data_IF_115753748063
#
_entry.id   IF_115753748063
#
_cell.length_a   1.000
_cell.length_b   1.000
_cell.length_c   1.000
_cell.angle_alpha   90.00
_cell.angle_beta   90.00
_cell.angle_gamma   90.00
#
_symmetry.space_group_name_H-M   'P 1'
#
loop_
_entity.id
_entity.type
_entity.pdbx_description
1 polymer ?
#
# COMPACT_ATOMS: atom_id res chain seq x y z
N UNK A 1 -2.81 -14.52 11.98
CA UNK A 1 -2.05 -14.45 10.76
C UNK A 1 -1.55 -16.01 10.65
N UNK A 2 -1.04 -16.61 11.88
CA UNK A 2 -0.35 -18.07 12.15
C UNK A 2 -1.64 -18.91 11.47
N UNK A 3 -2.84 -19.27 11.28
CA UNK A 3 -3.86 -19.72 10.84
C UNK A 3 -4.09 -19.21 9.03
N UNK A 4 -3.81 -18.46 8.86
CA UNK A 4 -4.22 -17.83 7.39
C UNK A 4 -2.44 -18.47 6.74
N UNK A 5 -1.21 -18.48 7.60
CA UNK A 5 -0.03 -18.73 7.14
C UNK A 5 0.11 -20.06 6.85
N UNK A 6 -0.75 -21.18 7.28
CA UNK A 6 -0.81 -22.35 7.42
C UNK A 6 -1.35 -22.81 5.98
N UNK A 7 -1.76 -22.12 5.23
CA UNK A 7 -2.62 -22.15 3.81
C UNK A 7 -2.13 -21.48 2.59
N UNK A 8 -1.66 -20.14 3.09
CA UNK A 8 -1.17 -19.35 1.84
C UNK A 8 -0.20 -18.36 2.79
N UNK A 9 0.65 -17.90 1.58
CA UNK A 9 2.03 -16.64 2.07
C UNK A 9 0.96 -15.13 2.14
N UNK A 10 1.10 -14.76 3.35
CA UNK A 10 0.67 -13.88 4.08
C UNK A 10 1.59 -12.52 3.66
N UNK A 11 1.38 -11.10 3.23
CA UNK A 11 1.75 -9.92 2.48
C UNK A 11 1.79 -9.02 3.81
N UNK A 12 2.47 -8.11 4.32
CA UNK A 12 2.36 -7.13 5.32
C UNK A 12 3.30 -6.36 5.20
N UNK A 13 2.15 -5.00 5.11
CA UNK A 13 3.00 -3.65 4.57
C UNK A 13 3.17 -2.87 5.95
N UNK A 14 3.34 -1.94 6.35
CA UNK A 14 3.14 -0.81 7.65
C UNK A 14 2.26 -0.17 6.99
N UNK A 15 1.09 1.01 7.39
CA UNK A 15 0.38 1.25 7.10
C UNK A 15 0.81 2.99 8.14
N UNK A 16 0.31 4.49 7.62
CA UNK A 16 0.49 5.35 8.35
C UNK A 16 0.29 5.63 10.16
N UNK A 17 -0.32 4.53 10.57
CA UNK A 17 -0.67 4.56 12.20
C UNK A 17 0.47 3.44 12.47
N UNK A 18 0.93 3.11 12.22
CA UNK A 18 2.15 1.68 12.44
C UNK A 18 3.36 2.36 13.11
N UNK A 19 3.69 1.17 13.80
CA UNK A 19 5.37 1.81 14.08
C UNK A 19 6.13 1.00 13.01
N UNK A 20 6.54 1.25 12.29
CA UNK A 20 7.27 0.43 11.00
C UNK A 20 8.62 -0.85 12.17
N UNK A 21 9.04 -0.33 12.59
CA UNK A 21 9.85 -0.97 13.96
C UNK A 21 9.52 -1.69 14.54
N UNK A 22 8.32 -1.33 15.05
CA UNK A 22 7.38 -2.87 16.24
C UNK A 22 6.92 -3.65 15.27
N UNK A 23 6.18 -3.09 13.91
CA UNK A 23 5.62 -3.82 12.85
C UNK A 23 6.80 -5.26 12.32
N UNK A 24 8.06 -4.61 12.01
CA UNK A 24 9.00 -5.30 11.37
C UNK A 24 9.78 -6.17 12.40
N UNK A 25 9.71 -6.00 13.69
CA UNK A 25 10.54 -6.76 14.46
C UNK A 25 10.17 -8.03 14.60
N UNK A 26 11.07 -8.97 14.47
CA UNK A 26 10.57 -10.65 14.41
C UNK A 26 10.09 -11.02 13.15
N UNK A 27 10.05 -10.18 11.99
CA UNK A 27 9.97 -10.52 10.35
C UNK A 27 10.81 -11.45 10.05
N UNK A 28 12.14 -11.75 9.99
CA UNK A 28 13.02 -12.67 9.56
C UNK A 28 12.41 -13.93 10.00
N UNK A 29 12.46 -14.15 11.02
CA UNK A 29 11.50 -15.41 12.08
C UNK A 29 10.24 -15.89 11.37
N UNK A 30 9.51 -14.60 11.33
CA UNK A 30 7.96 -15.43 10.75
C UNK A 30 7.96 -15.41 8.97
N UNK A 31 8.93 -14.81 8.45
CA UNK A 31 9.05 -15.02 6.62
C UNK A 31 9.58 -16.54 6.85
N UNK A 32 9.98 -18.05 7.80
CA UNK A 32 10.34 -18.95 7.41
C UNK A 32 8.77 -20.08 7.65
N UNK A 33 7.83 -19.05 8.14
CA UNK A 33 6.59 -19.69 8.20
C UNK A 33 5.36 -19.36 6.91
N UNK A 34 5.43 -18.46 6.34
CA UNK A 34 5.32 -17.88 4.86
C UNK A 34 4.55 -16.68 5.79
N UNK A 35 5.32 -16.23 5.90
CA UNK A 35 4.58 -14.23 6.89
C UNK A 35 5.59 -13.42 6.65
N UNK A 36 5.46 -12.66 5.62
CA UNK A 36 6.80 -11.80 4.85
C UNK A 36 5.89 -10.32 5.11
N UNK A 37 7.24 -9.91 5.77
CA UNK A 37 6.55 -8.30 6.25
C UNK A 37 7.63 -7.10 5.71
N UNK A 38 7.07 -6.11 5.20
CA UNK A 38 7.74 -5.06 4.69
C UNK A 38 7.51 -4.02 5.32
N UNK A 39 7.61 -3.22 6.52
CA UNK A 39 7.71 -2.58 7.36
C UNK A 39 8.27 -0.97 7.15
N UNK A 40 9.18 -0.89 6.32
CA UNK A 40 10.28 0.35 6.44
C UNK A 40 10.76 0.12 5.16
N UNK A 41 10.60 1.30 4.35
CA UNK A 41 11.20 1.55 2.88
C UNK A 41 13.15 2.22 3.83
N UNK A 42 13.83 1.20 2.78
CA UNK A 42 15.32 1.10 3.08
C UNK A 42 16.29 1.25 1.78
N UNK A 43 15.43 2.32 0.77
CA UNK A 43 15.78 2.48 -0.61
C UNK A 43 15.18 1.95 -1.85
N UNK A 44 14.53 0.80 -1.53
CA UNK A 44 14.56 -0.32 -2.49
C UNK A 44 13.10 -0.64 -2.54
N UNK A 45 11.91 -0.80 -3.80
CA UNK A 45 10.61 -1.92 -3.41
C UNK A 45 10.94 -2.94 -3.79
N UNK A 46 10.68 -3.85 -2.74
CA UNK A 46 10.73 -5.17 -2.67
C UNK A 46 10.12 -5.57 -3.02
N UNK A 47 10.50 -6.48 -3.92
CA UNK A 47 9.76 -7.74 -5.14
C UNK A 47 10.09 -9.31 -3.77
N UNK A 48 8.19 -9.63 -3.90
CA UNK A 48 8.29 -11.17 -3.74
C UNK A 48 7.28 -12.14 -4.83
N UNK A 49 8.44 -12.99 -5.28
CA UNK A 49 7.76 -13.75 -6.51
C UNK A 49 6.76 -14.80 -6.03
N UNK A 50 5.52 -15.24 -5.68
CA UNK A 50 5.02 -15.73 -5.89
C UNK A 50 4.02 -16.50 -6.82
N UNK A 51 4.24 -17.83 -7.15
CA UNK A 51 4.05 -18.77 -8.43
C UNK A 51 4.47 -17.85 -9.81
N UNK A 52 3.04 -17.35 -10.46
CA UNK A 52 3.16 -16.79 -11.93
C UNK A 52 3.31 -15.66 -11.28
N UNK A 53 3.23 -14.70 -10.16
CA UNK A 53 2.84 -13.10 -9.51
C UNK A 53 4.34 -12.29 -8.68
N UNK A 54 4.36 -11.50 -9.73
CA UNK A 54 5.33 -10.59 -8.56
C UNK A 54 4.56 -9.97 -8.14
N UNK A 55 4.68 -9.88 -6.52
CA UNK A 55 4.16 -9.06 -5.40
C UNK A 55 5.68 -8.07 -4.95
N UNK A 56 4.83 -6.55 -5.09
CA UNK A 56 5.68 -5.62 -4.79
C UNK A 56 5.56 -4.78 -3.59
N UNK A 57 5.87 -4.70 -2.24
CA UNK A 57 5.65 -4.45 -1.00
C UNK A 57 6.35 -2.91 -0.74
N UNK A 58 5.17 -1.78 -0.86
CA UNK A 58 5.40 -0.31 -0.99
C UNK A 58 4.56 0.42 0.63
N UNK A 59 5.31 0.05 1.44
CA UNK A 59 4.84 0.70 3.28
C UNK A 59 4.67 1.88 3.01
N UNK A 60 3.95 2.43 3.94
CA UNK A 60 3.86 4.01 3.92
C UNK A 60 4.91 4.95 3.79
N UNK A 61 4.92 5.85 3.46
CA UNK A 61 6.21 6.54 2.67
C UNK A 61 5.86 7.63 2.63
N UNK A 62 6.75 8.85 3.92
CA UNK A 62 6.35 10.44 3.56
C UNK A 62 7.82 10.45 2.80
N UNK A 63 7.82 11.95 2.14
CA UNK A 63 8.65 12.23 1.26
C UNK A 63 10.07 12.17 1.60
N UNK A 64 10.24 13.25 2.97
CA UNK A 64 11.10 12.93 3.81
C UNK A 64 11.75 11.75 4.39
N UNK A 65 11.31 10.58 4.42
CA UNK A 65 12.16 9.54 4.03
C UNK A 65 12.46 8.84 3.09
N UNK A 66 12.16 8.96 1.83
CA UNK A 66 12.42 8.93 0.79
C UNK A 66 13.47 9.63 0.21
N UNK A 67 13.74 11.19 1.01
CA UNK A 67 14.88 11.47 0.75
C UNK A 67 16.17 11.15 0.62
N UNK A 68 15.96 10.35 1.73
CA UNK A 68 17.30 9.51 2.36
C UNK A 68 18.45 9.16 1.18
N UNK A 69 17.38 8.59 0.46
CA UNK A 69 17.81 7.66 -0.60
C UNK A 69 17.64 8.57 -1.98
N UNK A 70 16.60 9.73 -2.47
CA UNK A 70 16.41 10.11 -3.68
C UNK A 70 16.27 11.90 -3.09
N UNK A 71 17.49 12.32 -2.90
CA UNK A 71 17.20 14.21 -2.22
C UNK A 71 16.61 14.75 -3.18
N UNK A 72 15.68 14.54 -4.03
CA UNK A 72 14.92 15.79 -5.17
C UNK A 72 13.77 15.83 -4.87
N UNK A 73 13.33 14.20 -3.95
CA UNK A 73 11.82 14.16 -4.10
C UNK A 73 11.49 15.14 -3.10
N UNK A 74 10.41 16.18 -3.33
CA UNK A 74 9.12 17.01 -3.03
C UNK A 74 7.95 16.50 -2.33
N UNK A 75 7.08 16.05 -3.21
CA UNK A 75 5.70 15.70 -2.76
C UNK A 75 6.30 13.91 -2.44
N UNK A 76 4.40 13.70 -2.05
CA UNK A 76 4.21 12.54 -1.80
C UNK A 76 3.77 11.48 -3.25
N UNK A 77 3.67 12.46 -4.09
CA UNK A 77 3.68 11.86 -5.43
C UNK A 77 5.19 11.46 -6.28
N UNK A 78 5.97 12.65 -6.37
CA UNK A 78 7.15 12.49 -5.83
C UNK A 78 7.95 11.46 -5.54
N UNK A 79 7.51 11.13 -3.90
CA UNK A 79 7.90 9.90 -3.58
C UNK A 79 7.77 8.34 -3.94
N UNK A 80 6.98 7.92 -4.21
CA UNK A 80 6.37 6.60 -5.03
C UNK A 80 6.26 7.23 -6.33
N UNK A 81 6.14 8.01 -7.36
CA UNK A 81 6.85 8.27 -8.34
C UNK A 81 8.26 7.81 -8.77
N UNK A 82 9.35 8.21 -7.86
CA UNK A 82 10.71 7.98 -8.00
C UNK A 82 11.05 6.54 -7.37
N UNK A 83 10.69 6.57 -6.29
CA UNK A 83 10.61 4.61 -5.94
C UNK A 83 10.37 3.73 -7.64
N UNK A 84 8.76 3.79 -7.77
CA UNK A 84 8.65 2.90 -8.90
C UNK A 84 9.23 2.99 -10.22
N UNK A 85 9.64 4.39 -10.39
CA UNK A 85 10.56 4.79 -12.02
C UNK A 85 12.18 3.96 -11.80
N UNK A 86 12.42 3.68 -10.48
CA UNK A 86 14.03 3.55 -10.33
C UNK A 86 13.77 1.92 -9.74
N UNK A 87 12.57 1.20 -10.47
CA UNK A 87 12.51 -0.29 -9.66
C UNK A 87 12.18 -0.77 -11.12
N UNK A 88 13.27 -1.91 -11.09
CA UNK A 88 12.96 -2.80 -12.55
C UNK A 88 11.87 -4.45 -12.45
N UNK A 89 10.49 -3.49 -13.21
CA UNK A 89 9.23 -4.15 -13.46
C UNK A 89 9.25 -4.60 -14.89
N UNK A 90 9.57 -6.25 -14.63
CA UNK A 90 9.46 -7.16 -15.74
C UNK A 90 7.85 -6.69 -16.82
N UNK A 91 7.26 -6.02 -17.45
CA UNK A 91 5.95 -6.07 -17.63
C UNK A 91 5.52 -7.05 -18.91
N UNK A 92 6.58 -8.24 -19.08
CA UNK A 92 5.94 -9.55 -19.70
C UNK A 92 5.61 -10.37 -18.75
N UNK A 93 5.50 -9.57 -16.59
CA UNK A 93 4.90 -10.74 -16.39
C UNK A 93 3.49 -10.21 -15.61
N UNK A 94 3.19 -10.80 -14.51
CA UNK A 94 1.92 -10.54 -13.66
C UNK A 94 2.73 -9.38 -12.12
N UNK A 95 2.34 -8.24 -11.93
CA UNK A 95 2.79 -7.42 -11.55
C UNK A 95 1.56 -7.07 -10.55
N UNK A 96 1.52 -7.15 -9.51
CA UNK A 96 0.79 -6.51 -7.87
C UNK A 96 1.65 -5.79 -7.22
N UNK A 97 1.10 -4.78 -6.52
CA UNK A 97 1.40 -3.69 -5.96
C UNK A 97 0.93 -3.88 -4.48
N UNK A 98 1.50 -3.69 -3.28
CA UNK A 98 0.56 -3.81 -2.29
C UNK A 98 0.94 -2.02 -2.05
N UNK A 99 -0.20 -1.05 -1.69
CA UNK A 99 0.98 0.31 -0.76
C UNK A 99 -0.64 0.80 0.16
N UNK A 100 0.18 1.19 1.20
CA UNK A 100 -0.80 2.04 1.69
C UNK A 100 -0.77 3.56 1.91
N UNK A 101 -0.75 4.26 0.38
CA UNK A 101 -1.22 5.93 0.42
C UNK A 101 -2.66 6.26 0.13
N UNK A 102 -2.69 7.87 -0.13
CA UNK A 102 -4.02 8.49 -0.16
C UNK A 102 -3.73 8.50 -2.23
N UNK A 103 -4.53 8.01 -2.30
CA UNK A 103 -4.31 7.74 -3.84
C UNK A 103 -5.94 8.58 -4.40
N UNK A 104 -5.69 9.15 -5.06
CA UNK A 104 -6.62 9.76 -6.21
C UNK A 104 -7.26 9.65 -7.60
N UNK A 105 -7.90 9.77 -8.01
CA UNK A 105 -8.06 9.57 -9.34
C UNK A 105 -8.65 11.36 -10.13
N UNK A 106 -7.58 11.24 -11.32
CA UNK A 106 -8.31 12.91 -11.41
C UNK A 106 -9.66 12.79 -11.57
N UNK A 107 -10.54 14.31 -11.88
CA UNK A 107 -12.00 13.98 -11.61
C UNK A 107 -13.26 13.31 -10.69
N UNK A 108 -12.27 12.64 -10.16
CA UNK A 108 -13.20 11.42 -9.20
C UNK A 108 -12.80 11.96 -7.43
N UNK A 109 -14.35 11.70 -6.72
CA UNK A 109 -14.07 11.97 -5.46
C UNK A 109 -13.71 10.61 -4.39
N UNK A 110 -12.66 10.50 -3.67
CA UNK A 110 -12.31 9.38 -2.96
C UNK A 110 -13.04 9.84 -1.74
N UNK A 111 -14.28 8.28 -1.33
CA UNK A 111 -14.80 8.81 0.08
C UNK A 111 -14.14 8.23 0.59
N UNK A 112 -14.29 9.20 2.26
CA UNK A 112 -13.14 8.85 3.10
C UNK A 112 -14.56 8.70 4.74
N UNK A 113 -13.95 8.39 5.70
CA UNK A 113 -14.74 8.49 7.01
C UNK A 113 -13.66 9.16 7.92
N UNK A 114 -14.63 9.60 8.79
CA UNK A 114 -14.39 10.31 9.62
C UNK A 114 -13.16 10.22 10.91
N UNK A 115 -13.00 8.80 10.77
CA UNK A 115 -11.80 8.15 11.38
C UNK A 115 -10.55 8.12 10.34
N UNK A 116 -10.52 8.55 9.43
CA UNK A 116 -9.15 8.84 8.20
C UNK A 116 -8.35 10.04 8.62
N UNK A 117 -7.25 9.86 8.77
CA UNK A 117 -6.41 11.72 8.90
C UNK A 117 -6.23 12.48 7.42
N UNK A 118 -6.52 13.54 7.32
CA UNK A 118 -6.71 14.16 6.74
C UNK A 118 -5.15 15.33 6.57
N UNK A 119 -4.78 15.14 5.42
CA UNK A 119 -3.68 16.32 5.52
C UNK A 119 -4.40 17.56 5.25
N UNK A 120 -3.83 18.73 5.27
CA UNK A 120 -4.26 20.10 5.32
C UNK A 120 -3.59 20.02 3.60
N UNK A 121 -5.32 21.11 2.90
CA UNK A 121 -4.68 20.76 1.51
C UNK A 121 -4.24 19.83 0.46
N UNK A 122 -4.78 18.51 0.94
CA UNK A 122 -4.40 17.28 0.05
C UNK A 122 -3.20 17.31 -0.30
N UNK A 123 -2.08 17.24 0.26
CA UNK A 123 -0.60 17.59 -0.27
C UNK A 123 -0.11 16.09 0.17
N UNK A 124 -0.99 15.12 0.58
CA UNK A 124 -0.61 13.61 0.42
C UNK A 124 -1.00 13.05 -0.45
N UNK A 125 -1.90 13.78 -1.65
CA UNK A 125 -2.77 13.15 -2.69
C UNK A 125 -1.78 12.80 -3.78
N UNK A 126 -1.92 11.56 -4.41
CA UNK A 126 -1.05 10.74 -5.59
C UNK A 126 -2.06 10.34 -6.46
N UNK A 127 -1.62 10.58 -7.47
CA UNK A 127 -2.31 10.84 -8.66
C UNK A 127 -2.25 8.56 -9.03
N UNK A 128 -3.32 8.25 -9.50
CA UNK A 128 -3.47 6.64 -9.41
C UNK A 128 -2.43 6.45 -10.66
N UNK A 129 -2.09 7.32 -11.81
CA UNK A 129 -1.62 6.90 -13.23
C UNK A 129 0.33 6.55 -12.47
N UNK A 130 0.51 6.73 -10.96
CA UNK A 130 1.56 5.99 -10.53
C UNK A 130 1.79 5.30 -10.89
N UNK A 131 0.51 3.85 -10.71
CA UNK A 131 0.59 2.69 -10.56
C UNK A 131 0.12 2.17 -12.06
N UNK A 132 0.17 2.96 -13.58
CA UNK A 132 0.11 2.53 -14.86
C UNK A 132 0.90 1.02 -14.75
N UNK A 133 1.59 0.60 -14.47
CA UNK A 133 3.26 -0.42 -14.90
C UNK A 133 2.40 -1.44 -13.85
N UNK A 134 1.57 -1.89 -12.63
CA UNK A 134 0.80 -2.96 -12.64
C UNK A 134 -0.08 -3.49 -13.12
N UNK A 135 -0.64 -4.18 -12.68
CA UNK A 135 -1.36 -5.21 -13.65
C UNK A 135 -2.67 -4.89 -12.52
N UNK A 136 -2.37 -4.81 -10.80
CA UNK A 136 -3.18 -4.92 -9.87
C UNK A 136 -2.54 -3.92 -8.68
N UNK A 137 -3.14 -2.85 -8.25
CA UNK A 137 -2.89 -2.22 -6.64
C UNK A 137 -3.49 -2.71 -5.82
N UNK A 138 -3.08 -2.82 -4.75
CA UNK A 138 -4.04 -3.33 -3.71
C UNK A 138 -3.72 -2.07 -2.31
N UNK A 139 -4.47 -1.27 -2.19
CA UNK A 139 -4.55 -0.33 -1.66
C UNK A 139 -4.98 -0.30 0.11
N UNK A 140 -4.42 -0.19 1.16
CA UNK A 140 -4.70 0.55 1.98
C UNK A 140 -5.27 1.45 2.65
N UNK A 141 -5.28 2.35 3.84
CA UNK A 141 -5.29 4.01 3.91
C UNK A 141 -6.91 4.17 4.42
N UNK A 142 -7.52 4.01 3.27
CA UNK A 142 -9.07 4.53 3.33
C UNK A 142 -9.73 3.60 3.88
N UNK A 143 -10.83 3.57 4.94
CA UNK A 143 -11.62 2.56 5.33
C UNK A 143 -12.65 1.85 4.76
N UNK A 144 -13.79 2.81 3.85
CA UNK A 144 -13.85 2.11 3.05
C UNK A 144 -13.38 1.97 1.78
N UNK A 145 -14.31 0.25 1.30
CA UNK A 145 -13.67 -0.35 0.58
C UNK A 145 -14.74 0.06 -1.36
N UNK A 146 -13.96 0.90 -1.99
CA UNK A 146 -13.71 1.16 -3.47
C UNK A 146 -12.93 1.36 -3.97
N UNK A 147 -13.04 0.84 -5.24
CA UNK A 147 -12.35 1.07 -6.34
C UNK A 147 -12.58 2.23 -7.32
N UNK A 148 -11.07 2.44 -7.70
CA UNK A 148 -10.98 4.03 -8.37
C UNK A 148 -10.81 3.51 -9.64
N UNK A 149 -10.20 2.18 -10.32
CA UNK A 149 -10.59 1.75 -11.62
C UNK A 149 -10.86 0.02 -10.96
N UNK A 150 -10.77 -0.84 -12.92
CA UNK A 150 -10.44 -1.71 -12.92
C UNK A 150 -8.95 -2.26 -12.12
N UNK A 151 -7.95 -2.00 -11.99
CA UNK A 151 -6.88 -2.55 -11.71
C UNK A 151 -6.33 -1.76 -10.19
N UNK A 152 -7.28 -1.18 -9.47
CA UNK A 152 -6.60 -0.29 -8.84
C UNK A 152 -8.05 -0.13 -7.40
N UNK A 153 -8.00 -0.82 -6.16
CA UNK A 153 -8.69 -0.49 -5.16
C UNK A 153 -8.59 -0.76 -3.96
N UNK A 154 -9.15 0.01 -2.56
CA UNK A 154 -9.03 0.26 -1.66
C UNK A 154 -9.81 -0.83 -1.24
N UNK A 155 -9.33 -1.80 -0.01
CA UNK A 155 -10.21 -3.19 0.28
C UNK A 155 -10.93 -2.72 1.39
N UNK A 156 -10.64 -1.00 1.89
CA UNK A 156 -11.29 -0.75 3.45
C UNK A 156 -10.46 -1.52 4.69
N UNK A 157 -11.12 -1.17 5.56
CA UNK A 157 -10.28 -1.77 7.01
C UNK A 157 -12.00 -2.87 7.15
N UNK A 158 -11.30 -4.18 8.14
CA UNK A 158 -12.09 -4.86 8.47
C UNK A 158 -13.15 -5.01 9.66
N UNK A 159 -13.22 -3.57 10.47
CA UNK A 159 -13.89 -3.13 10.97
C UNK A 159 -14.41 -1.85 11.03
N UNK A 160 -15.60 -1.53 11.60
CA UNK A 160 -15.99 0.25 11.59
C UNK A 160 -15.72 0.94 12.62
N UNK A 161 -14.46 1.93 12.24
CA UNK A 161 -14.05 2.99 13.38
C UNK A 161 -14.54 4.00 13.66
N UNK A 162 -15.70 4.58 13.22
CA UNK A 162 -16.28 5.24 13.41
C UNK A 162 -17.76 5.31 13.18
N UNK A 163 -18.54 6.14 13.59
CA UNK A 163 -20.32 6.02 13.06
C UNK A 163 -20.17 6.70 11.81
N UNK A 164 -19.75 7.04 10.91
CA UNK A 164 -19.54 7.33 9.31
C UNK A 164 -19.54 6.26 8.73
N UNK A 165 -18.92 5.05 9.56
CA UNK A 165 -18.88 3.81 8.67
C UNK A 165 -20.61 2.90 9.19
N UNK A 166 -21.20 2.99 9.42
CA UNK A 166 -22.18 2.45 9.83
C UNK A 166 -23.02 1.82 8.85
N UNK A 167 -22.65 2.92 7.78
CA UNK A 167 -23.55 2.86 6.17
C UNK A 167 -23.48 2.16 5.34
N UNK A 168 -22.15 1.55 5.47
CA UNK A 168 -21.48 0.59 4.38
C UNK A 168 -21.30 -0.76 4.58
N UNK A 169 -20.71 -1.54 4.46
CA UNK A 169 -20.26 -3.21 4.54
C UNK A 169 -18.43 -2.92 4.41
N UNK A 170 -17.75 -3.85 5.41
CA UNK A 170 -16.84 -4.13 5.26
C UNK A 170 -16.72 -6.00 4.31
N UNK A 171 -15.70 -5.49 3.41
CA UNK A 171 -15.79 -6.54 2.64
C UNK A 171 -13.96 -7.17 2.09
N UNK A 172 -14.17 -8.40 2.42
CA UNK A 172 -12.91 -8.87 1.76
C UNK A 172 -12.67 -8.82 -0.05
N UNK A 173 -11.63 -8.53 -0.23
CA UNK A 173 -11.28 -8.16 -1.57
C UNK A 173 -10.36 -9.63 -2.47
N UNK A 174 -11.09 -10.27 -3.08
CA UNK A 174 -10.76 -11.96 -3.57
C UNK A 174 -10.65 -11.44 -4.94
#
# INVERSE_FOLDING_TARGET
VKNIASTCAVLIISGNHDSPERLGFGSKIMQNNGVHIYSVFDGELHKLKIDDVNFYMLPFVKPIMVRRFYPEVETYEDAVRTIIENTDIDKSQKNVILSHQFITKTGAETMRSDSESVSVGGLDNIDISVFDDFDYTALGHIHRPQSLSEKVRYCGSPLKYSFSEAKYDKTVTI
#
